data_IF_680374263691
#
_entry.id   IF_680374263691
#
_cell.length_a   1.000
_cell.length_b   1.000
_cell.length_c   1.000
_cell.angle_alpha   90.00
_cell.angle_beta   90.00
_cell.angle_gamma   90.00
#
_symmetry.space_group_name_H-M   'P 1'
#
loop_
_entity.id
_entity.type
_entity.pdbx_description
1 polymer ?
#
# COMPACT_ATOMS: atom_id res chain seq x y z
N UNK A 1 -19.74 3.74 -2.47
CA UNK A 1 -19.01 2.35 -3.10
C UNK A 1 -20.13 1.26 -2.29
N UNK A 2 -20.71 0.79 -2.68
CA UNK A 2 -21.29 -0.94 -2.55
C UNK A 2 -20.50 -1.96 -2.08
N UNK A 3 -20.33 -2.63 -0.92
CA UNK A 3 -19.32 -4.25 -0.70
C UNK A 3 -19.69 -4.70 -0.48
N UNK A 4 -20.33 -5.95 -0.67
CA UNK A 4 -20.62 -7.01 -0.22
C UNK A 4 -19.85 -8.24 0.74
N UNK A 5 -20.26 -7.90 1.61
CA UNK A 5 -19.51 -9.20 2.59
C UNK A 5 -20.31 -10.28 2.81
N UNK A 6 -19.40 -11.50 2.60
CA UNK A 6 -20.06 -12.88 2.78
C UNK A 6 -19.11 -13.86 4.24
N UNK A 7 -20.18 -14.63 4.72
CA UNK A 7 -19.33 -16.30 5.39
C UNK A 7 -18.66 -15.15 6.72
N UNK A 8 -18.02 -16.18 7.02
CA UNK A 8 -17.20 -15.79 8.00
C UNK A 8 -16.30 -13.85 8.38
N UNK A 9 -16.07 -13.29 7.30
CA UNK A 9 -15.98 -11.92 7.25
C UNK A 9 -16.95 -10.99 7.54
N UNK A 10 -18.57 -11.35 6.63
CA UNK A 10 -19.70 -10.61 7.64
C UNK A 10 -19.85 -10.95 8.90
N UNK A 11 -19.68 -12.14 9.13
CA UNK A 11 -20.00 -11.95 10.76
C UNK A 11 -19.02 -11.73 12.09
N UNK A 12 -17.24 -11.78 11.11
CA UNK A 12 -16.57 -11.03 11.68
C UNK A 12 -16.51 -9.45 11.76
N UNK A 13 -17.03 -8.70 11.01
CA UNK A 13 -17.35 -7.18 10.94
C UNK A 13 -18.08 -7.27 11.93
N UNK A 14 -19.24 -7.83 11.66
CA UNK A 14 -20.25 -7.24 12.57
C UNK A 14 -20.25 -7.62 14.46
N UNK A 15 -19.73 -8.53 14.24
CA UNK A 15 -19.13 -8.96 15.82
C UNK A 15 -17.90 -8.22 16.49
N UNK A 16 -16.98 -7.08 15.82
CA UNK A 16 -15.98 -6.33 15.81
C UNK A 16 -16.29 -5.12 15.89
N UNK A 17 -17.25 -4.72 14.97
CA UNK A 17 -18.34 -3.39 15.34
C UNK A 17 -18.94 -3.23 16.83
N UNK A 18 -19.63 -4.69 17.19
CA UNK A 18 -20.20 -4.22 18.55
C UNK A 18 -19.11 -4.01 19.71
N UNK A 19 -18.51 -5.26 19.35
CA UNK A 19 -17.28 -5.50 20.55
C UNK A 19 -16.33 -4.12 20.85
N UNK A 20 -15.68 -3.26 19.51
CA UNK A 20 -15.21 -2.54 19.67
C UNK A 20 -16.25 -1.28 19.79
N UNK A 21 -17.50 -0.96 19.96
CA UNK A 21 -17.54 -0.04 19.87
C UNK A 21 -18.28 1.10 18.43
N UNK A 22 -18.03 0.45 17.43
CA UNK A 22 -18.07 1.28 16.18
C UNK A 22 -19.67 1.45 16.06
N UNK A 23 -19.67 3.19 15.54
CA UNK A 23 -21.39 3.73 15.28
C UNK A 23 -21.60 2.71 14.00
N UNK A 24 -20.75 2.32 13.23
CA UNK A 24 -21.49 1.22 12.18
C UNK A 24 -20.26 0.33 11.51
N UNK A 25 -20.60 -0.57 10.74
CA UNK A 25 -19.74 -1.36 10.25
C UNK A 25 -18.39 -0.71 9.19
N UNK A 26 -19.09 0.40 8.56
CA UNK A 26 -18.85 1.19 7.89
C UNK A 26 -16.91 1.92 8.18
N UNK A 27 -17.56 2.37 9.19
CA UNK A 27 -16.20 3.30 10.15
C UNK A 27 -15.38 1.96 10.62
N UNK A 28 -15.58 0.85 10.84
CA UNK A 28 -14.74 -0.19 11.11
C UNK A 28 -13.81 -0.36 9.95
N UNK A 29 -14.47 -0.84 8.55
CA UNK A 29 -14.16 -1.04 7.40
C UNK A 29 -12.95 -0.14 7.19
N UNK A 30 -13.21 1.61 7.24
CA UNK A 30 -12.63 2.91 6.92
C UNK A 30 -11.55 2.78 7.67
N UNK A 31 -11.52 1.95 8.77
CA UNK A 31 -10.03 2.04 9.75
C UNK A 31 -9.36 1.10 9.46
N UNK A 32 -9.49 0.00 9.23
CA UNK A 32 -8.89 -1.42 8.53
C UNK A 32 -8.55 -0.65 6.89
N UNK A 33 -8.92 -0.32 6.51
CA UNK A 33 -8.41 0.23 5.14
C UNK A 33 -7.59 1.35 5.45
N UNK A 34 -7.53 2.12 6.25
CA UNK A 34 -6.75 3.16 6.81
C UNK A 34 -5.01 2.54 7.27
N UNK A 35 -4.87 0.94 8.31
CA UNK A 35 -4.07 0.73 8.39
C UNK A 35 -3.46 -0.19 7.46
N UNK A 36 -4.05 -0.90 6.20
CA UNK A 36 -4.16 -1.37 5.31
C UNK A 36 -3.12 -0.48 4.82
N UNK A 37 -3.29 0.35 3.96
CA UNK A 37 -2.75 1.77 3.51
C UNK A 37 -1.72 1.93 4.10
N UNK A 38 -1.71 2.54 5.07
CA UNK A 38 0.07 2.54 5.69
C UNK A 38 1.22 1.57 6.08
N UNK A 39 0.44 0.28 5.96
CA UNK A 39 1.01 -0.62 5.82
C UNK A 39 1.88 -1.39 4.50
N UNK A 40 1.26 -0.35 3.74
CA UNK A 40 1.65 -1.01 2.35
C UNK A 40 2.38 0.66 1.91
N UNK A 41 2.67 1.30 2.59
CA UNK A 41 3.38 2.72 2.31
C UNK A 41 4.81 1.97 3.15
N UNK A 42 4.56 1.60 4.36
CA UNK A 42 5.53 0.92 5.21
C UNK A 42 6.81 0.15 4.97
N UNK A 43 5.77 -0.69 3.78
CA UNK A 43 6.49 -1.72 2.95
C UNK A 43 7.30 -1.07 2.27
N UNK A 44 6.73 -0.12 1.36
CA UNK A 44 7.45 0.33 0.39
C UNK A 44 8.12 1.77 0.60
N UNK A 45 8.48 1.67 1.44
CA UNK A 45 9.61 2.92 2.47
C UNK A 45 10.72 1.89 2.76
N UNK A 46 10.46 0.65 3.55
CA UNK A 46 11.69 -0.07 4.52
C UNK A 46 12.11 -0.79 3.12
N UNK A 47 11.29 -1.81 1.77
CA UNK A 47 11.94 -1.68 0.80
C UNK A 47 13.23 -0.85 -0.10
N UNK A 48 12.41 0.46 0.24
CA UNK A 48 13.25 1.30 -0.65
C UNK A 48 14.61 1.89 0.17
N UNK A 49 14.51 1.73 1.39
CA UNK A 49 15.59 1.95 2.66
C UNK A 49 16.46 0.41 2.23
N UNK A 50 15.86 -0.48 2.25
CA UNK A 50 16.65 -1.64 2.19
C UNK A 50 17.18 -2.06 0.80
N UNK A 51 17.13 -1.39 -0.26
CA UNK A 51 17.68 -1.67 -1.41
C UNK A 51 19.03 0.10 -1.54
N UNK A 52 18.73 1.14 -0.57
CA UNK A 52 19.47 2.21 -0.34
C UNK A 52 20.51 1.45 0.25
N UNK A 53 20.20 1.42 1.57
CA UNK A 53 21.31 0.36 2.20
C UNK A 53 22.12 -0.56 1.17
N UNK A 54 21.80 -1.33 0.28
CA UNK A 54 22.34 -2.13 -0.65
C UNK A 54 23.13 -1.58 -1.68
N UNK A 55 23.35 -0.56 -1.48
CA UNK A 55 23.53 0.45 -3.06
C UNK A 55 22.79 0.22 -4.32
N UNK A 56 21.45 -0.49 -3.88
CA UNK A 56 20.56 -0.83 -5.25
C UNK A 56 19.66 0.53 -5.56
N UNK A 57 20.61 1.75 -5.44
CA UNK A 57 19.58 2.83 -6.02
C UNK A 57 20.48 3.14 -6.75
N UNK A 58 20.24 4.41 -7.99
CA UNK A 58 20.38 5.50 -8.64
C UNK A 58 20.12 6.82 -8.07
N UNK A 59 21.49 7.68 -7.89
CA UNK A 59 20.83 9.35 -8.10
C UNK A 59 20.73 9.86 -9.13
N UNK A 60 19.64 10.69 -9.06
CA UNK A 60 18.99 11.61 -9.82
C UNK A 60 19.23 12.92 -10.45
N UNK A 61 19.62 13.46 -11.63
CA UNK A 61 19.95 14.65 -11.08
C UNK A 61 19.32 15.11 -12.49
N UNK A 62 19.35 16.37 -12.91
CA UNK A 62 18.54 17.17 -13.57
C UNK A 62 19.65 16.75 -15.06
N UNK A 63 20.48 16.61 -15.10
CA UNK A 63 21.70 15.98 -16.39
C UNK A 63 21.47 14.44 -16.28
N UNK A 64 21.01 13.55 -15.44
CA UNK A 64 20.74 12.23 -15.80
C UNK A 64 19.29 11.52 -15.68
N UNK A 65 18.51 12.28 -15.67
CA UNK A 65 17.06 11.77 -15.64
C UNK A 65 16.39 11.47 -17.08
N UNK A 66 16.61 12.50 -18.05
CA UNK A 66 16.00 11.51 -18.86
C UNK A 66 16.70 10.31 -19.43
N UNK A 67 17.94 10.15 -20.06
CA UNK A 67 18.77 9.48 -19.95
C UNK A 67 18.60 7.82 -19.27
N UNK A 68 18.03 8.31 -17.73
CA UNK A 68 17.93 7.05 -16.81
C UNK A 68 15.97 6.55 -17.45
N UNK A 69 15.43 7.07 -17.62
CA UNK A 69 14.04 7.28 -17.81
C UNK A 69 13.59 6.38 -18.98
N UNK A 70 14.63 7.05 -20.26
CA UNK A 70 14.80 5.91 -21.88
C UNK A 70 15.27 4.38 -21.49
N UNK A 71 16.23 4.41 -20.76
CA UNK A 71 16.88 3.22 -20.16
C UNK A 71 16.01 2.20 -19.80
N UNK A 72 14.69 2.80 -18.74
CA UNK A 72 14.06 2.13 -17.57
C UNK A 72 12.83 1.55 -19.02
N UNK A 73 12.34 2.29 -19.84
CA UNK A 73 11.45 2.34 -20.71
C UNK A 73 12.11 1.45 -22.04
N UNK A 74 13.20 1.39 -22.45
CA UNK A 74 13.66 0.60 -23.06
C UNK A 74 13.73 -0.79 -22.50
N UNK A 75 13.86 -1.41 -21.28
CA UNK A 75 13.93 -2.45 -20.91
C UNK A 75 12.70 -3.41 -20.26
N UNK A 76 12.14 -2.53 -20.49
CA UNK A 76 10.54 -2.86 -20.12
C UNK A 76 9.50 -3.27 -21.26
N UNK A 77 9.97 -2.97 -22.49
CA UNK A 77 9.93 -3.38 -23.83
C UNK A 77 10.43 -4.94 -24.72
N UNK A 78 11.40 -5.36 -23.75
CA UNK A 78 11.62 -6.67 -23.92
C UNK A 78 11.04 -7.79 -23.23
#
# INVERSE_FOLDING_TARGET
MTLTLHGPVAKLVQTQTVAWNYSSPENLIHEALGVLMKQKIDAGIARGLADAKAGRCRELTDDNLEKIAESIVSQSLQ
#
